data_IF_219724160596
#
_entry.id   IF_219724160596
#
_cell.length_a   1.000
_cell.length_b   1.000
_cell.length_c   1.000
_cell.angle_alpha   90.00
_cell.angle_beta   90.00
_cell.angle_gamma   90.00
#
_symmetry.space_group_name_H-M   'P 1'
#
loop_
_entity.id
_entity.type
_entity.pdbx_description
1 polymer ?
#
# COMPACT_ATOMS: atom_id res chain seq x y z
N UNK A 1 -9.70 -12.15 7.92
CA UNK A 1 -9.10 -11.36 6.08
C UNK A 1 -9.21 -9.87 6.36
N UNK A 2 -8.57 -8.99 6.66
CA UNK A 2 -8.67 -7.14 6.47
C UNK A 2 -7.93 -7.09 5.08
N UNK A 3 -8.63 -6.70 4.24
CA UNK A 3 -8.16 -6.49 2.86
C UNK A 3 -6.94 -5.56 2.97
N UNK A 4 -6.51 -5.11 3.84
CA UNK A 4 -5.00 -3.73 3.68
C UNK A 4 -4.10 -4.73 4.71
N UNK A 5 -3.89 -5.90 4.89
CA UNK A 5 -3.27 -6.56 5.86
C UNK A 5 -1.91 -6.78 4.80
N UNK A 6 -1.70 -7.31 4.06
CA UNK A 6 -0.50 -7.67 2.76
C UNK A 6 0.19 -6.06 2.76
N UNK A 7 -0.54 -5.06 2.36
CA UNK A 7 -0.20 -3.77 2.37
C UNK A 7 0.67 -3.09 3.93
N UNK A 8 -0.02 -3.53 4.99
CA UNK A 8 0.67 -3.37 6.72
C UNK A 8 1.69 -4.16 6.82
N UNK A 9 1.92 -5.62 6.70
CA UNK A 9 2.53 -6.35 6.41
C UNK A 9 4.20 -5.80 5.73
N UNK A 10 3.71 -5.61 4.71
CA UNK A 10 4.65 -4.92 3.28
C UNK A 10 5.44 -3.17 4.20
N UNK A 11 4.49 -2.61 4.48
CA UNK A 11 5.20 -1.20 5.00
C UNK A 11 5.83 -1.65 6.51
N UNK A 12 5.09 -2.53 7.56
CA UNK A 12 6.27 -2.92 8.27
C UNK A 12 7.71 -3.20 8.34
N UNK A 13 7.64 -4.08 6.87
CA UNK A 13 8.93 -4.39 6.80
C UNK A 13 9.93 -3.61 6.07
N UNK A 14 9.14 -2.30 5.38
CA UNK A 14 9.68 -1.32 4.72
C UNK A 14 10.09 -0.57 5.79
N UNK A 15 9.45 -0.36 6.79
CA UNK A 15 10.09 0.67 7.95
C UNK A 15 11.01 0.29 9.28
N UNK A 16 10.84 -0.95 9.32
CA UNK A 16 11.91 -1.61 9.96
C UNK A 16 13.29 -1.56 9.07
N UNK A 17 13.35 -1.86 8.24
CA UNK A 17 14.84 -1.88 7.16
C UNK A 17 15.01 0.08 6.81
N UNK A 18 14.35 1.29 7.47
CA UNK A 18 14.43 2.31 7.45
C UNK A 18 15.29 3.00 8.34
N UNK A 19 15.69 3.85 7.75
CA UNK A 19 16.88 5.06 8.25
C UNK A 19 16.53 5.12 9.73
N UNK A 20 15.15 5.83 9.66
CA UNK A 20 14.41 6.18 10.60
C UNK A 20 14.35 5.17 12.13
N UNK A 21 13.97 3.99 11.66
CA UNK A 21 14.13 3.13 12.42
C UNK A 21 15.03 2.67 13.22
N UNK A 22 16.33 2.10 12.12
CA UNK A 22 17.82 1.28 12.33
C UNK A 22 18.55 2.75 12.82
N UNK A 23 18.93 3.92 12.41
CA UNK A 23 19.87 4.76 12.83
C UNK A 23 18.96 5.68 13.81
N UNK A 24 17.83 6.51 14.24
CA UNK A 24 17.30 6.97 15.03
C UNK A 24 16.77 6.75 16.19
N UNK A 25 16.31 5.19 16.09
CA UNK A 25 15.75 4.23 17.10
C UNK A 25 14.51 4.83 17.23
N UNK A 26 13.09 5.64 16.16
CA UNK A 26 12.11 6.05 16.46
C UNK A 26 11.34 4.78 16.34
N UNK A 27 10.03 5.22 16.81
CA UNK A 27 8.67 4.23 16.60
C UNK A 27 8.33 4.70 15.20
N UNK A 28 7.94 3.34 14.53
CA UNK A 28 7.59 3.22 13.35
C UNK A 28 6.38 4.02 12.74
N UNK A 29 5.54 4.52 13.70
CA UNK A 29 4.52 5.63 14.32
C UNK A 29 4.95 6.80 13.65
N UNK A 30 5.98 7.48 14.81
CA UNK A 30 6.65 8.53 15.04
C UNK A 30 7.39 9.19 13.43
N UNK A 31 8.33 8.00 12.93
CA UNK A 31 8.67 7.91 11.68
C UNK A 31 7.92 8.35 9.87
N UNK A 32 6.79 7.82 10.41
CA UNK A 32 5.43 8.04 9.57
C UNK A 32 4.97 9.57 9.77
N UNK A 33 4.85 10.09 11.05
CA UNK A 33 4.12 11.54 11.26
C UNK A 33 5.52 12.62 11.00
N UNK A 34 6.93 12.61 11.62
CA UNK A 34 7.40 13.26 11.07
C UNK A 34 8.81 13.29 10.84
N UNK A 35 8.82 12.05 10.08
CA UNK A 35 9.97 11.83 9.20
C UNK A 35 9.79 11.32 7.85
N UNK A 36 8.79 11.55 7.37
CA UNK A 36 8.15 11.23 6.37
C UNK A 36 9.09 11.53 5.03
N UNK A 37 9.78 12.29 4.57
CA UNK A 37 10.56 12.59 3.33
C UNK A 37 12.15 12.16 3.75
N UNK A 38 12.61 11.67 4.86
CA UNK A 38 13.76 11.12 5.24
C UNK A 38 13.50 9.70 4.91
N UNK A 39 12.03 9.07 4.71
CA UNK A 39 11.91 7.38 4.05
C UNK A 39 12.57 7.54 2.53
N UNK A 40 12.43 6.19 2.62
CA UNK A 40 13.02 5.58 1.18
C UNK A 40 11.69 5.97 0.20
N UNK A 41 12.08 6.23 -1.18
CA UNK A 41 10.88 6.57 -1.82
C UNK A 41 9.70 5.28 -1.81
N UNK A 42 10.21 3.89 -1.81
CA UNK A 42 9.29 2.70 -1.61
C UNK A 42 8.55 2.87 -0.26
N UNK A 43 8.80 3.03 0.88
CA UNK A 43 8.25 3.22 1.78
C UNK A 43 7.03 4.02 1.84
N UNK A 44 7.28 5.35 1.30
CA UNK A 44 6.63 6.48 1.18
C UNK A 44 5.31 5.44 0.15
N UNK A 45 5.91 5.21 -1.01
CA UNK A 45 4.88 4.49 -1.81
C UNK A 45 3.87 3.31 -0.93
N UNK A 46 4.53 2.75 -0.53
CA UNK A 46 3.39 1.69 0.23
C UNK A 46 2.49 2.39 1.45
N UNK A 47 3.23 3.24 1.98
CA UNK A 47 2.18 4.06 2.53
C UNK A 47 1.26 4.62 1.76
N UNK A 48 1.50 5.28 0.96
CA UNK A 48 0.04 5.86 0.28
C UNK A 48 -0.94 4.95 -0.35
N UNK A 49 -0.28 3.42 -0.74
CA UNK A 49 -0.78 2.58 -0.93
C UNK A 49 -2.08 1.93 0.59
N UNK A 50 -1.42 2.09 1.44
CA UNK A 50 -2.31 1.82 2.64
C UNK A 50 -3.03 2.85 3.43
N UNK A 51 -2.85 3.82 3.28
CA UNK A 51 -3.82 4.88 3.28
C UNK A 51 -4.95 4.60 2.29
N UNK A 52 -4.79 4.82 0.83
CA UNK A 52 -5.43 4.58 0.00
C UNK A 52 -6.26 3.44 0.48
N UNK A 53 -5.63 2.30 0.61
CA UNK A 53 -6.61 1.08 0.65
C UNK A 53 -7.80 1.10 1.76
N UNK A 54 -6.92 1.80 3.13
CA UNK A 54 -7.99 2.35 4.21
C UNK A 54 -9.10 2.61 3.91
N UNK A 55 -8.80 3.82 3.21
CA UNK A 55 -10.00 5.10 3.08
C UNK A 55 -11.08 4.05 2.30
N UNK A 56 -10.59 2.77 1.15
CA UNK A 56 -11.46 2.41 0.25
C UNK A 56 -12.14 1.73 1.22
N UNK A 57 -11.57 1.20 1.99
CA UNK A 57 -13.17 -0.10 3.19
C UNK A 57 -13.90 0.91 3.39
N UNK A 58 -13.73 2.40 4.07
CA UNK A 58 -14.69 3.20 4.62
C UNK A 58 -15.48 3.54 3.55
N UNK A 59 -15.26 3.90 2.07
CA UNK A 59 -16.18 4.36 1.23
C UNK A 59 -16.96 3.25 0.95
N UNK A 60 -18.23 3.76 1.29
CA UNK A 60 -19.17 2.51 1.36
C UNK A 60 -19.46 2.57 -0.82
N UNK A 61 -19.12 3.83 -1.62
CA UNK A 61 -19.15 3.76 -3.05
C UNK A 61 -17.95 2.55 -3.52
N UNK A 62 -16.77 2.04 -3.34
CA UNK A 62 -15.77 1.59 -3.52
C UNK A 62 -16.34 0.15 -2.88
N UNK A 63 -17.43 0.16 -2.45
CA UNK A 63 -17.29 -1.04 -2.15
C UNK A 63 -18.10 -2.05 -2.85
N UNK A 64 -19.06 -1.93 -3.77
CA UNK A 64 -19.75 -2.54 -4.66
C UNK A 64 -18.49 -2.43 -6.03
N UNK A 65 -17.76 -1.95 -6.21
CA UNK A 65 -16.22 -1.94 -7.15
C UNK A 65 -15.36 -2.77 -6.90
N UNK A 66 -14.83 -3.09 -5.56
CA UNK A 66 -13.43 -3.45 -5.15
C UNK A 66 -12.62 -2.05 -5.05
N UNK A 67 -11.64 -2.41 -4.41
CA UNK A 67 -10.35 -1.42 -3.76
C UNK A 67 -9.54 -1.75 -4.34
N UNK A 68 -9.19 -1.85 -5.91
CA UNK A 68 -7.97 -1.78 -6.55
C UNK A 68 -6.97 -0.93 -6.41
N UNK A 69 -5.93 -1.72 -6.65
CA UNK A 69 -4.32 -0.95 -5.92
C UNK A 69 -4.07 0.41 -6.71
N UNK A 70 -3.48 1.29 -6.73
CA UNK A 70 -3.33 2.71 -7.11
C UNK A 70 -2.54 2.53 -8.77
N UNK A 71 -2.25 1.61 -9.41
CA UNK A 71 -0.96 1.35 -10.28
C UNK A 71 -2.27 1.12 -11.92
N UNK A 72 -3.65 0.73 -11.72
CA UNK A 72 -4.07 0.97 -13.15
C UNK A 72 -4.81 1.78 -13.72
N UNK A 73 -4.01 3.19 -14.00
CA UNK A 73 -4.63 4.43 -14.69
C UNK A 73 -4.76 2.94 -16.15
N UNK A 74 -5.76 2.78 -16.12
CA UNK A 74 -6.56 2.06 -17.59
C UNK A 74 -7.48 3.45 -17.68
N UNK A 75 -7.77 4.16 -17.89
CA UNK A 75 -8.72 4.68 -18.36
C UNK A 75 -9.96 3.90 -18.88
N UNK A 76 -10.92 3.15 -18.47
CA UNK A 76 -12.14 3.45 -19.26
C UNK A 76 -13.36 3.16 -18.16
N UNK A 77 -14.40 4.13 -17.92
CA UNK A 77 -16.15 4.24 -17.37
C UNK A 77 -16.61 3.45 -16.70
N UNK A 78 -17.46 3.49 -16.04
CA UNK A 78 -18.13 3.50 -14.74
C UNK A 78 -19.03 1.59 -14.66
N UNK A 79 -17.90 0.92 -14.41
CA UNK A 79 -18.11 -0.31 -14.11
C UNK A 79 -17.09 -1.50 -14.64
N UNK A 80 -16.15 -1.80 -13.99
CA UNK A 80 -15.14 -2.71 -13.96
C UNK A 80 -15.01 -3.95 -13.41
N UNK A 81 -15.35 -4.86 -13.18
CA UNK A 81 -14.96 -6.48 -12.33
C UNK A 81 -13.79 -6.20 -12.27
N UNK A 82 -12.81 -6.41 -11.58
CA UNK A 82 -11.86 -6.76 -11.20
C UNK A 82 -11.38 -8.65 -11.39
N UNK A 83 -10.65 -9.10 -12.21
CA UNK A 83 -10.26 -9.92 -12.75
C UNK A 83 -8.71 -10.04 -12.44
N UNK A 84 -8.61 -11.28 -11.29
CA UNK A 84 -7.45 -11.74 -10.47
C UNK A 84 -6.09 -12.59 -11.54
N UNK A 85 -5.37 -12.48 -12.52
CA UNK A 85 -4.61 -12.83 -12.99
C UNK A 85 -3.04 -13.32 -12.26
N UNK A 86 -2.60 -14.06 -11.38
CA UNK A 86 -1.42 -14.40 -10.89
C UNK A 86 -1.50 -15.83 -11.98
N UNK A 87 -0.53 -15.73 -12.74
CA UNK A 87 -0.26 -17.03 -13.52
C UNK A 87 1.19 -16.79 -13.55
N UNK A 88 2.27 -17.35 -13.69
CA UNK A 88 3.58 -17.54 -13.41
C UNK A 88 3.78 -17.55 -14.73
N UNK A 89 5.34 -16.57 -15.19
CA UNK A 89 6.09 -17.49 -16.63
C UNK A 89 7.58 -16.86 -16.02
N UNK A 90 8.03 -17.88 -15.22
CA UNK A 90 9.07 -18.77 -15.47
C UNK A 90 10.52 -18.31 -15.52
N UNK A 91 11.37 -18.60 -15.08
CA UNK A 91 12.60 -18.98 -15.18
C UNK A 91 13.36 -20.25 -15.54
N UNK A 92 13.60 -20.22 -16.80
CA UNK A 92 14.44 -21.37 -17.25
C UNK A 92 15.60 -21.03 -18.32
#
# INVERSE_FOLDING_TARGET
>A
MNSCQSIRDDLASCLLASPCVQEQGKSAQDCLRNEKESLPLECQNIYKSYVACKRGMLDMRKRFRGNAPAATKRTNAPGGTSQVDSAAVDTA
#
